data_IF_158918576885
#
_entry.id   IF_158918576885
#
_cell.length_a   1.000
_cell.length_b   1.000
_cell.length_c   1.000
_cell.angle_alpha   90.00
_cell.angle_beta   90.00
_cell.angle_gamma   90.00
#
_symmetry.space_group_name_H-M   'P 1'
#
loop_
_entity.id
_entity.type
_entity.pdbx_description
1 polymer ?
#
# COMPACT_ATOMS: atom_id res chain seq x y z
N UNK A 1 -11.65 40.48 -0.41
CA UNK A 1 -11.67 39.17 0.17
C UNK A 1 -12.47 38.42 -0.42
N UNK A 2 -11.54 37.43 -0.72
CA UNK A 2 -12.02 36.07 -1.27
C UNK A 2 -12.35 35.63 -0.20
N UNK A 3 -13.51 35.01 0.04
CA UNK A 3 -13.96 34.04 1.43
C UNK A 3 -13.45 32.76 1.88
N UNK A 4 -12.75 32.74 3.02
CA UNK A 4 -12.63 31.36 3.49
C UNK A 4 -13.66 30.42 3.00
N UNK A 5 -13.02 29.71 3.15
CA UNK A 5 -14.46 28.11 3.19
C UNK A 5 -13.50 27.39 4.25
N UNK A 6 -14.51 26.62 4.70
CA UNK A 6 -14.24 25.55 5.86
C UNK A 6 -13.02 24.43 5.21
N UNK A 7 -12.24 24.23 6.02
CA UNK A 7 -10.90 23.50 5.61
C UNK A 7 -11.14 22.12 5.11
N UNK A 8 -12.22 21.49 5.79
CA UNK A 8 -12.95 20.11 5.16
C UNK A 8 -13.49 19.81 4.11
N UNK A 9 -14.51 21.09 3.94
CA UNK A 9 -14.61 21.22 2.24
C UNK A 9 -13.60 21.15 0.98
N UNK A 10 -12.91 22.38 1.95
CA UNK A 10 -11.32 23.14 0.76
C UNK A 10 -10.69 21.46 0.47
N UNK A 11 -10.33 20.51 1.41
CA UNK A 11 -9.78 19.44 1.07
C UNK A 11 -10.28 18.60 0.49
N UNK A 12 -11.55 18.14 0.85
CA UNK A 12 -12.60 17.18 -0.26
C UNK A 12 -12.63 18.11 -1.85
N UNK A 13 -12.39 18.77 -1.93
CA UNK A 13 -12.56 19.58 -3.27
C UNK A 13 -11.21 19.22 -4.02
N UNK A 14 -10.09 19.03 -3.01
CA UNK A 14 -8.57 19.32 -3.54
C UNK A 14 -8.55 17.66 -3.97
N UNK A 15 -8.89 16.47 -2.87
CA UNK A 15 -8.60 15.35 -3.19
C UNK A 15 -9.42 14.96 -4.06
N UNK A 16 -10.68 15.44 -4.87
CA UNK A 16 -11.40 14.83 -5.44
C UNK A 16 -10.90 15.25 -6.93
N UNK A 17 -10.11 16.38 -7.10
CA UNK A 17 -9.04 16.75 -8.25
C UNK A 17 -7.83 16.01 -8.72
N UNK A 18 -7.67 15.60 -7.18
CA UNK A 18 -6.01 14.94 -7.48
C UNK A 18 -6.15 13.34 -7.86
N UNK A 19 -7.32 12.29 -7.46
CA UNK A 19 -7.41 11.38 -7.81
C UNK A 19 -8.84 10.42 -8.02
N UNK A 20 -9.27 10.17 -9.13
CA UNK A 20 -10.31 9.48 -9.37
C UNK A 20 -11.29 7.99 -8.36
N UNK A 21 -10.40 7.62 -7.83
CA UNK A 21 -10.44 6.39 -7.12
C UNK A 21 -10.29 6.40 -5.71
N UNK A 22 -11.54 6.27 -5.15
CA UNK A 22 -11.58 6.85 -3.30
C UNK A 22 -12.26 5.85 -2.76
N UNK A 23 -11.14 5.15 -1.36
CA UNK A 23 -11.77 4.07 -0.96
C UNK A 23 -11.67 4.62 0.65
N UNK A 24 -12.66 4.14 1.51
CA UNK A 24 -12.73 4.59 3.01
C UNK A 24 -13.71 3.74 4.11
N UNK A 25 -13.31 4.16 5.06
CA UNK A 25 -13.63 2.96 6.14
C UNK A 25 -14.64 4.69 6.90
N UNK A 26 -15.72 5.03 6.95
CA UNK A 26 -15.85 5.87 7.72
C UNK A 26 -15.64 6.21 9.37
N UNK A 27 -14.97 7.37 10.14
CA UNK A 27 -15.05 7.19 11.34
C UNK A 27 -14.65 8.64 11.37
N UNK A 28 -15.17 9.57 12.81
CA UNK A 28 -14.77 10.57 13.30
C UNK A 28 -12.92 10.41 13.45
N UNK A 29 -12.39 11.42 12.83
CA UNK A 29 -12.90 12.96 12.23
C UNK A 29 -13.13 12.75 10.81
N UNK A 30 -13.33 11.71 9.74
CA UNK A 30 -12.76 11.95 8.31
C UNK A 30 -14.21 11.22 7.97
N UNK A 31 -15.36 11.04 8.49
CA UNK A 31 -16.57 10.41 7.86
C UNK A 31 -17.54 11.42 6.76
N UNK A 32 -16.93 12.35 7.19
CA UNK A 32 -17.33 13.77 5.91
C UNK A 32 -16.21 14.09 4.56
N UNK A 33 -15.24 13.22 5.03
CA UNK A 33 -14.45 13.21 3.97
C UNK A 33 -14.61 12.41 3.56
N UNK A 34 -14.84 11.19 3.69
CA UNK A 34 -14.98 9.63 3.08
C UNK A 34 -16.23 10.12 1.95
N UNK A 35 -17.63 10.53 3.31
CA UNK A 35 -18.36 10.89 2.01
C UNK A 35 -18.70 12.27 0.67
N UNK A 36 -17.90 12.86 1.42
CA UNK A 36 -18.00 13.76 0.37
C UNK A 36 -16.93 13.23 -0.83
N UNK A 37 -16.35 12.44 -0.87
CA UNK A 37 -15.35 11.96 -2.27
C UNK A 37 -15.95 10.51 -3.07
N UNK A 38 -17.29 10.16 -2.29
CA UNK A 38 -18.24 9.00 -2.39
C UNK A 38 -17.24 8.04 -2.37
N UNK A 39 -16.19 8.36 -1.46
CA UNK A 39 -15.31 6.52 -1.61
C UNK A 39 -16.22 5.54 -0.56
N UNK A 40 -15.38 4.31 -1.91
CA UNK A 40 -16.03 2.77 -1.89
C UNK A 40 -15.87 2.44 -0.55
N UNK A 41 -16.60 2.19 0.34
CA UNK A 41 -16.63 0.97 1.40
C UNK A 41 -15.99 -0.20 1.34
N UNK A 42 -14.76 -0.59 1.28
CA UNK A 42 -14.15 -1.81 1.38
C UNK A 42 -14.68 -2.79 2.89
N UNK A 43 -14.25 -4.16 2.26
CA UNK A 43 -14.92 -4.99 3.41
C UNK A 43 -13.80 -4.65 5.26
N UNK A 44 -12.55 -4.00 4.83
CA UNK A 44 -11.83 -2.99 6.01
C UNK A 44 -10.80 -2.47 5.39
N UNK A 45 -10.23 -1.77 6.42
CA UNK A 45 -8.93 -0.71 6.06
C UNK A 45 -7.50 -1.16 4.99
N UNK A 46 -7.37 -2.50 5.31
CA UNK A 46 -6.76 -3.09 4.53
C UNK A 46 -6.99 -3.40 3.21
N UNK A 47 -8.12 -3.99 2.56
CA UNK A 47 -8.46 -4.21 1.61
C UNK A 47 -8.66 -2.77 0.67
N UNK A 48 -8.75 -1.70 1.55
CA UNK A 48 -8.94 -0.29 0.42
C UNK A 48 -7.59 0.07 0.48
N UNK A 49 -6.69 -0.38 1.36
CA UNK A 49 -5.77 0.17 0.52
C UNK A 49 -4.65 -0.89 -0.67
N UNK A 50 -5.26 -2.33 -0.45
CA UNK A 50 -5.19 -2.89 -1.67
C UNK A 50 -5.27 -3.01 -2.92
N UNK A 51 -6.62 -2.12 -2.93
CA UNK A 51 -7.29 -1.56 -3.90
C UNK A 51 -6.49 -0.18 -4.88
N UNK A 52 -6.03 0.65 -3.67
CA UNK A 52 -5.50 1.66 -4.11
C UNK A 52 -3.72 1.07 -4.63
N UNK A 53 -3.65 0.32 -4.22
CA UNK A 53 -2.58 0.06 -4.58
C UNK A 53 -2.60 -0.88 -6.41
N UNK A 54 -3.21 -1.59 -5.94
CA UNK A 54 -4.05 -1.77 -7.62
C UNK A 54 -4.25 -1.48 -8.86
N UNK A 55 -4.68 0.20 -8.32
CA UNK A 55 -5.48 1.03 -9.22
C UNK A 55 -3.88 1.82 -9.66
N UNK A 56 -2.60 1.90 -8.35
CA UNK A 56 -1.56 2.30 -8.87
C UNK A 56 -0.96 1.52 -9.75
N UNK A 57 -0.91 0.02 -9.40
CA UNK A 57 -0.19 -1.02 -10.69
C UNK A 57 -0.56 -0.43 -11.91
N UNK A 58 -2.01 -0.04 -12.00
CA UNK A 58 -2.41 0.16 -13.46
C UNK A 58 -2.31 1.51 -13.92
N UNK A 59 -1.33 2.15 -13.04
CA UNK A 59 -1.17 3.79 -13.65
C UNK A 59 -1.71 4.78 -13.05
N UNK A 60 -3.19 4.50 -12.30
CA UNK A 60 -3.60 5.46 -11.70
C UNK A 60 -3.74 6.14 -10.20
N UNK A 61 -3.64 7.10 -10.01
CA UNK A 61 -3.63 7.85 -8.89
C UNK A 61 -4.79 7.50 -8.18
N UNK A 62 -4.77 6.95 -6.60
CA UNK A 62 -5.99 6.64 -5.62
C UNK A 62 -5.58 7.10 -4.07
N UNK A 63 -7.13 6.59 -3.37
CA UNK A 63 -6.21 7.00 -2.73
C UNK A 63 -7.61 6.54 -1.16
N UNK A 64 -7.27 6.39 0.12
CA UNK A 64 -7.86 5.51 1.13
C UNK A 64 -8.21 6.47 2.48
N UNK A 65 -9.21 6.93 2.56
CA UNK A 65 -10.06 7.86 3.81
C UNK A 65 -9.89 6.91 5.24
N UNK A 66 -9.02 6.79 5.99
CA UNK A 66 -9.33 6.26 7.47
C UNK A 66 -9.31 7.22 8.54
N UNK A 67 -9.35 6.24 10.03
CA UNK A 67 -9.14 7.16 11.10
C UNK A 67 -7.63 6.11 11.66
N UNK A 68 -7.08 6.93 12.26
CA UNK A 68 -5.71 6.40 13.05
C UNK A 68 -5.70 5.07 13.31
N UNK A 69 -6.93 4.65 14.20
CA UNK A 69 -7.23 2.70 14.57
C UNK A 69 -7.58 2.24 12.92
N UNK A 70 -7.95 2.74 11.61
CA UNK A 70 -8.18 1.97 10.82
C UNK A 70 -6.34 1.60 9.97
N UNK A 71 -5.74 3.15 10.65
CA UNK A 71 -3.99 2.27 10.06
C UNK A 71 -3.44 1.68 10.16
N UNK A 72 -3.65 0.93 11.66
CA UNK A 72 -3.67 -0.21 12.02
C UNK A 72 -3.34 -1.05 11.25
N UNK A 73 -4.48 -1.82 10.86
CA UNK A 73 -4.71 -2.42 9.82
C UNK A 73 -4.20 -2.59 8.22
N UNK A 74 -3.93 -1.32 7.86
CA UNK A 74 -3.03 -0.96 7.01
C UNK A 74 -1.57 -1.37 7.01
N UNK A 75 -1.30 -1.92 8.04
CA UNK A 75 0.62 -1.53 8.61
C UNK A 75 1.25 -2.21 6.88
N UNK A 76 1.08 -3.63 7.10
CA UNK A 76 1.62 -4.41 6.34
C UNK A 76 1.83 -4.25 4.89
N UNK A 77 0.30 -3.65 4.76
CA UNK A 77 0.67 -3.55 3.10
C UNK A 77 1.82 -2.27 2.75
N UNK A 78 0.99 -1.35 3.65
CA UNK A 78 1.91 -0.07 3.88
C UNK A 78 3.71 0.01 4.12
N UNK A 79 4.02 -1.08 4.72
CA UNK A 79 5.36 -1.33 4.84
C UNK A 79 6.05 -2.31 3.86
N UNK A 80 5.11 -2.92 2.83
CA UNK A 80 5.78 -3.65 2.18
C UNK A 80 5.75 -2.98 0.64
N UNK A 81 4.93 -1.93 0.51
CA UNK A 81 4.65 -1.11 -0.56
C UNK A 81 5.81 -0.04 -0.51
N UNK A 82 6.43 0.08 0.12
CA UNK A 82 7.76 1.08 0.52
C UNK A 82 9.09 0.01 -0.18
N UNK A 83 9.15 -0.70 -0.13
CA UNK A 83 10.34 -1.77 -0.28
C UNK A 83 9.67 -2.59 -2.17
N UNK A 84 8.50 -2.93 -2.36
CA UNK A 84 7.85 -2.85 -3.79
C UNK A 84 8.12 -2.06 -4.70
N UNK A 85 7.46 -0.70 -4.10
CA UNK A 85 7.29 0.48 -5.08
C UNK A 85 5.67 0.51 -5.37
N UNK A 86 5.53 1.87 -6.12
CA UNK A 86 4.32 2.06 -6.26
C UNK A 86 4.74 2.60 -8.00
N UNK A 87 2.94 2.52 -9.09
CA UNK A 87 3.68 3.09 -10.17
C UNK A 87 2.64 4.44 -10.52
N UNK A 88 2.17 4.42 -9.48
CA UNK A 88 1.12 6.11 -9.74
C UNK A 88 0.76 6.51 -8.06
N UNK A 89 0.89 7.86 -8.17
CA UNK A 89 0.65 8.20 -6.53
C UNK A 89 -0.66 7.71 -5.63
N UNK A 90 -0.22 7.18 -4.45
CA UNK A 90 -1.59 6.50 -3.51
C UNK A 90 -1.06 7.33 -2.47
N UNK A 91 -2.58 7.89 -2.13
CA UNK A 91 -2.35 8.69 -0.47
C UNK A 91 -3.12 8.14 0.85
N UNK A 92 -3.13 7.81 1.37
CA UNK A 92 -3.97 7.93 2.86
C UNK A 92 -4.18 9.00 3.53
N UNK A 93 -5.19 9.29 3.79
CA UNK A 93 -5.46 10.32 4.36
C UNK A 93 -6.24 9.86 5.62
N UNK A 94 -5.37 10.61 6.87
CA UNK A 94 -5.28 9.89 8.23
C UNK A 94 -6.12 10.85 8.87
N UNK A 95 -7.64 10.62 9.42
CA UNK A 95 -7.85 11.04 10.50
C UNK A 95 -7.49 10.86 12.00
N UNK A 96 -6.51 11.65 12.60
CA UNK A 96 -6.27 11.45 14.12
C UNK A 96 -7.04 12.24 15.27
N UNK A 97 -7.95 11.27 15.77
CA UNK A 97 -8.62 12.36 16.91
C UNK A 97 -7.58 12.00 18.50
N UNK A 98 -6.79 12.99 18.25
CA UNK A 98 -5.40 13.36 19.44
C UNK A 98 -5.98 13.70 20.77
N UNK A 99 -7.43 13.94 20.60
CA UNK A 99 -8.18 14.04 21.86
C UNK A 99 -9.21 12.96 22.46
N UNK A 100 -9.05 11.81 21.72
CA UNK A 100 -10.18 10.66 21.89
C UNK A 100 -11.98 11.17 22.43
N UNK A 101 -12.01 12.00 21.16
CA UNK A 101 -13.55 12.93 21.41
C UNK A 101 -14.88 11.73 21.26
N UNK A 102 -13.68 10.96 20.04
CA UNK A 102 -14.90 9.88 19.58
C UNK A 102 -13.71 8.71 19.17
N UNK A 103 -12.75 8.27 19.97
CA UNK A 103 -11.97 7.11 19.70
C UNK A 103 -11.79 6.34 20.82
N UNK A 104 -11.53 5.04 21.09
CA UNK A 104 -11.03 4.22 22.33
C UNK A 104 -9.94 4.57 22.83
N UNK A 105 -9.35 5.30 22.13
CA UNK A 105 -7.79 5.57 22.17
C UNK A 105 -7.10 6.75 21.32
N UNK A 106 -6.32 7.66 22.02
CA UNK A 106 -5.41 8.17 20.84
C UNK A 106 -4.04 7.61 20.15
N UNK A 107 -3.74 8.17 19.23
CA UNK A 107 -2.82 7.45 18.69
C UNK A 107 -2.50 8.61 17.63
N UNK A 108 -1.10 8.73 17.38
CA UNK A 108 -0.17 9.44 16.31
C UNK A 108 0.04 8.88 14.80
N UNK A 109 -0.21 9.09 13.87
CA UNK A 109 -0.02 8.74 12.68
C UNK A 109 0.94 9.10 12.12
N UNK A 110 1.76 10.02 12.48
CA UNK A 110 3.32 10.31 12.11
C UNK A 110 4.33 9.11 12.38
N UNK A 111 4.03 8.38 13.22
CA UNK A 111 4.65 7.39 13.63
C UNK A 111 4.79 6.03 12.69
N UNK A 112 3.65 5.97 11.70
CA UNK A 112 3.62 5.30 10.57
C UNK A 112 4.63 5.63 9.43
N UNK A 113 4.47 6.79 9.44
CA UNK A 113 6.08 7.83 8.49
C UNK A 113 7.22 7.00 8.78
N UNK A 114 7.43 6.94 10.28
CA UNK A 114 9.10 6.05 10.22
C UNK A 114 8.96 5.08 10.00
N UNK A 115 8.04 4.04 10.63
CA UNK A 115 7.92 2.71 10.57
C UNK A 115 7.88 2.07 8.78
N UNK A 116 7.17 2.94 8.12
CA UNK A 116 6.84 2.46 7.42
C UNK A 116 8.08 2.87 6.33
N UNK A 117 8.61 4.03 6.62
CA UNK A 117 9.46 5.41 5.66
C UNK A 117 8.78 5.67 4.62
N UNK A 118 7.17 6.01 4.79
CA UNK A 118 6.92 6.85 4.31
C UNK A 118 6.41 8.08 4.08
N UNK A 119 6.40 8.99 3.29
CA UNK A 119 6.20 10.87 3.60
C UNK A 119 5.13 10.98 3.95
N UNK A 120 5.26 11.76 5.35
CA UNK A 120 4.14 12.61 5.82
C UNK A 120 3.88 13.73 6.04
N UNK A 121 2.64 14.24 5.66
CA UNK A 121 2.17 15.38 5.32
C UNK A 121 1.40 15.95 6.48
N UNK A 122 1.13 16.91 6.99
CA UNK A 122 0.48 17.54 8.21
C UNK A 122 -0.65 19.30 7.85
N UNK A 123 -1.11 19.14 6.80
CA UNK A 123 -1.31 20.74 6.47
C UNK A 123 -2.03 22.09 7.51
N UNK A 124 -1.88 22.80 7.30
CA UNK A 124 -2.49 23.98 7.71
C UNK A 124 -3.71 24.38 6.75
N UNK A 125 -4.48 25.30 6.97
CA UNK A 125 -5.84 25.81 6.70
C UNK A 125 -5.07 26.54 5.14
N UNK A 126 -4.12 26.99 5.15
CA UNK A 126 -3.28 27.60 4.21
C UNK A 126 -2.55 26.97 2.92
N UNK A 127 -2.18 25.72 3.16
CA UNK A 127 -1.60 25.03 2.45
C UNK A 127 -2.81 23.35 2.10
N UNK A 128 -3.29 23.37 2.66
CA UNK A 128 -4.47 22.12 2.44
C UNK A 128 -4.26 21.78 0.62
N UNK A 129 -4.96 22.33 -0.09
CA UNK A 129 -4.57 22.07 -2.00
C UNK A 129 -3.47 21.72 -2.17
N UNK A 130 -2.53 22.73 -1.55
CA UNK A 130 -0.76 22.34 -2.20
C UNK A 130 -0.41 21.23 -1.39
N UNK A 131 -0.40 20.43 0.22
CA UNK A 131 0.00 19.41 0.41
C UNK A 131 -0.93 18.40 0.17
N UNK A 132 -2.25 18.36 -0.74
CA UNK A 132 -2.55 16.86 -1.59
C UNK A 132 -2.02 16.92 -2.57
N UNK A 133 -1.68 17.99 -3.19
CA UNK A 133 -0.99 17.83 -4.69
C UNK A 133 0.31 17.17 -4.58
N UNK A 134 1.00 18.15 -3.65
CA UNK A 134 2.64 17.50 -2.94
C UNK A 134 2.47 16.44 -2.51
N UNK A 135 1.27 15.67 -1.87
CA UNK A 135 1.36 14.34 -1.51
C UNK A 135 1.58 13.57 -2.66
N UNK A 136 0.88 13.38 -3.95
CA UNK A 136 0.56 12.65 -4.75
C UNK A 136 1.72 12.77 -5.49
N UNK A 137 2.79 14.43 -5.51
CA UNK A 137 3.86 14.48 -6.35
C UNK A 137 4.75 13.23 -5.57
N UNK A 138 4.88 13.91 -4.26
CA UNK A 138 6.05 12.75 -3.60
C UNK A 138 5.84 11.28 -3.46
N UNK A 139 4.58 10.85 -3.14
CA UNK A 139 3.89 9.21 -3.15
C UNK A 139 5.13 9.06 -4.66
N UNK A 140 4.60 9.79 -6.02
CA UNK A 140 4.77 9.38 -7.16
C UNK A 140 6.82 9.15 -7.11
N UNK A 141 7.52 10.06 -6.82
CA UNK A 141 8.67 10.56 -6.82
C UNK A 141 9.39 9.72 -6.30
N UNK A 142 8.78 9.49 -4.82
CA UNK A 142 9.83 8.46 -4.09
C UNK A 142 9.12 6.59 -3.94
N UNK A 143 8.19 6.91 -5.12
CA UNK A 143 7.56 5.65 -5.60
C UNK A 143 7.23 5.44 -4.58
N UNK A 144 6.18 5.52 -3.51
CA UNK A 144 6.08 5.24 -2.05
C UNK A 144 4.43 5.66 -1.75
N UNK A 145 3.61 5.05 -0.84
CA UNK A 145 2.35 5.82 -0.39
C UNK A 145 2.30 7.13 0.46
N UNK A 146 1.99 7.88 0.38
CA UNK A 146 2.27 8.97 1.05
C UNK A 146 0.82 9.38 2.06
N UNK A 147 1.31 9.40 3.45
CA UNK A 147 -0.04 9.50 4.56
C UNK A 147 0.04 11.28 4.44
N UNK A 148 -1.06 11.42 4.09
CA UNK A 148 -2.10 12.69 4.52
C UNK A 148 -2.70 12.43 5.93
N UNK A 149 -1.85 13.56 6.91
CA UNK A 149 -2.81 13.30 8.10
C UNK A 149 -3.66 14.48 8.63
N UNK A 150 -4.65 14.22 8.91
CA UNK A 150 -5.75 15.60 9.47
C UNK A 150 -6.16 15.47 10.96
N UNK A 151 -6.46 16.50 11.57
CA UNK A 151 -6.59 16.69 12.31
C UNK A 151 -8.27 17.15 12.96
N UNK A 152 -9.10 17.49 13.67
CA UNK A 152 -10.02 18.11 14.24
C UNK A 152 -9.76 19.40 14.55
N UNK A 153 -8.62 20.10 14.53
CA UNK A 153 -7.86 21.52 14.69
C UNK A 153 -7.97 21.85 13.18
N UNK A 154 -7.60 21.06 12.29
CA UNK A 154 -7.21 21.61 10.94
C UNK A 154 -8.82 21.54 10.70
N UNK A 155 -10.07 20.13 10.22
CA UNK A 155 -10.72 20.32 9.51
C UNK A 155 -12.20 21.56 10.24
N UNK A 156 -12.19 22.05 11.43
CA UNK A 156 -12.94 22.60 11.61
C UNK A 156 -12.20 24.34 11.40
N UNK A 157 -11.44 24.12 10.96
CA UNK A 157 -10.68 25.94 10.39
C UNK A 157 -11.07 26.34 9.58
N UNK A 158 -10.56 27.32 9.15
CA UNK A 158 -11.03 28.04 7.62
C UNK A 158 -9.84 27.91 6.58
N UNK A 159 -9.51 27.72 5.74
CA UNK A 159 -8.83 27.46 4.41
C UNK A 159 -9.20 28.30 3.15
N UNK A 160 -7.82 28.29 2.55
CA UNK A 160 -7.78 28.97 1.20
C UNK A 160 -8.29 27.84 0.40
N UNK A 161 -9.56 28.48 -0.92
CA UNK A 161 -9.92 28.34 -1.62
C UNK A 161 -9.22 26.94 -2.58
N UNK A 162 -9.09 25.96 -2.64
CA UNK A 162 -8.58 24.80 -3.53
C UNK A 162 -8.49 25.62 -5.03
N UNK A 163 -6.94 25.65 -5.66
CA UNK A 163 -6.96 25.72 -7.19
C UNK A 163 -6.62 24.43 -7.75
N UNK A 164 -6.62 24.63 -8.92
CA UNK A 164 -6.94 23.74 -10.35
C UNK A 164 -6.14 23.07 -10.17
N UNK A 165 -6.44 21.72 -11.12
CA UNK A 165 -5.84 20.36 -11.12
C UNK A 165 -4.40 20.26 -11.53
N UNK A 166 -4.25 18.96 -11.08
CA UNK A 166 -2.82 18.65 -11.45
C UNK A 166 -2.60 17.60 -12.69
N UNK A 167 -1.82 17.87 -13.08
CA UNK A 167 -0.53 16.92 -14.01
C UNK A 167 -0.40 15.70 -13.52
N UNK A 168 -0.89 14.24 -13.96
CA UNK A 168 -0.43 13.38 -13.71
C UNK A 168 0.99 12.72 -14.58
N UNK A 169 1.91 12.74 -13.69
CA UNK A 169 3.28 12.05 -14.24
C UNK A 169 3.42 10.49 -14.42
N UNK A 170 3.56 10.30 -15.37
CA UNK A 170 3.84 8.52 -15.54
C UNK A 170 4.77 8.47 -14.21
N UNK A 171 5.07 7.66 -13.63
CA UNK A 171 6.01 6.80 -12.56
C UNK A 171 6.32 5.81 -13.44
N UNK A 172 7.47 5.12 -13.80
CA UNK A 172 8.10 4.09 -13.92
C UNK A 172 8.04 3.26 -12.79
N UNK A 173 7.49 2.06 -12.88
CA UNK A 173 7.63 1.08 -11.66
C UNK A 173 9.25 0.57 -11.64
N UNK A 174 9.91 0.58 -10.95
CA UNK A 174 11.39 -0.03 -11.02
C UNK A 174 11.84 -1.44 -10.94
N UNK A 175 12.41 -1.69 -11.75
CA UNK A 175 13.23 -2.63 -12.77
C UNK A 175 12.95 -4.18 -11.95
N UNK A 176 12.82 -5.44 -12.66
CA UNK A 176 12.58 -6.42 -12.70
C UNK A 176 13.41 -7.39 -11.91
N UNK A 177 14.86 -6.89 -11.85
CA UNK A 177 15.70 -7.48 -11.25
C UNK A 177 16.61 -8.02 -10.23
N UNK A 178 15.49 -7.16 -9.47
CA UNK A 178 16.45 -6.82 -7.76
C UNK A 178 16.11 -7.51 -6.86
N UNK A 179 17.04 -8.04 -6.47
CA UNK A 179 17.45 -9.14 -5.03
C UNK A 179 16.01 -8.56 -3.93
N UNK A 180 15.63 -9.59 -3.20
CA UNK A 180 15.39 -8.60 -1.93
C UNK A 180 15.75 -7.77 -0.81
N UNK A 181 17.53 -8.02 -1.00
CA UNK A 181 18.27 -7.03 -0.36
C UNK A 181 18.50 -5.93 -1.66
N UNK A 182 18.43 -5.79 -2.93
CA UNK A 182 18.32 -5.32 -3.71
C UNK A 182 16.90 -4.13 -3.79
N UNK A 183 16.17 -4.43 -3.43
CA UNK A 183 14.95 -4.29 -2.86
C UNK A 183 14.59 -3.06 -1.75
N UNK A 184 15.44 -3.53 -0.90
CA UNK A 184 15.56 -2.90 0.46
C UNK A 184 16.46 -1.65 0.14
N UNK A 185 17.81 -2.42 -0.56
CA UNK A 185 18.79 -1.05 -0.91
C UNK A 185 17.95 0.28 -1.57
N UNK A 186 17.15 0.01 -2.70
CA UNK A 186 16.47 0.90 -3.27
C UNK A 186 15.32 1.47 -2.81
N UNK A 187 14.66 0.81 -1.40
CA UNK A 187 14.01 1.62 -0.41
C UNK A 187 14.76 2.66 0.23
N UNK A 188 15.70 2.20 0.92
CA UNK A 188 16.87 2.93 1.65
C UNK A 188 17.10 4.39 1.18
N UNK A 189 17.74 3.41 -0.41
CA UNK A 189 17.98 5.32 -1.27
C UNK A 189 16.91 6.26 -0.89
N UNK A 190 15.67 5.73 -1.83
CA UNK A 190 14.25 6.35 -1.40
C UNK A 190 13.90 7.08 -0.08
N UNK A 191 14.34 6.55 0.89
CA UNK A 191 14.07 7.23 2.12
C UNK A 191 15.20 8.59 2.56
N UNK A 192 16.22 8.48 2.22
CA UNK A 192 17.30 9.82 2.37
C UNK A 192 16.68 10.63 0.84
N UNK A 193 16.03 10.18 -0.14
CA UNK A 193 15.32 11.27 -1.22
C UNK A 193 14.00 11.92 -0.46
N UNK A 194 13.05 11.31 0.41
CA UNK A 194 12.29 11.80 1.32
C UNK A 194 12.90 12.96 2.15
N UNK A 195 14.18 12.63 2.56
CA UNK A 195 15.23 14.08 3.52
C UNK A 195 15.44 15.31 2.83
N UNK A 196 16.13 14.74 1.68
CA UNK A 196 16.17 15.82 0.66
C UNK A 196 14.49 16.82 0.53
N UNK A 197 13.98 16.14 0.02
CA UNK A 197 12.28 16.80 -0.19
C UNK A 197 11.93 17.70 0.71
N UNK A 198 11.97 16.78 2.19
CA UNK A 198 11.68 17.70 3.60
C UNK A 198 12.30 19.11 3.23
N UNK A 199 13.73 19.04 3.18
CA UNK A 199 14.42 20.24 3.35
C UNK A 199 14.48 21.53 2.36
N UNK A 200 14.03 20.66 0.96
CA UNK A 200 13.71 21.71 -0.21
C UNK A 200 12.45 22.20 0.06
N UNK A 201 11.40 21.22 0.83
CA UNK A 201 9.44 21.91 0.64
C UNK A 201 9.21 22.90 0.85
N UNK A 202 8.70 23.77 -0.21
CA UNK A 202 8.49 25.06 -0.13
C UNK A 202 6.96 25.18 1.12
N UNK A 203 6.27 24.19 1.49
CA UNK A 203 5.15 23.69 2.54
C UNK A 203 5.70 24.44 3.42
N UNK A 204 6.86 24.39 3.79
CA UNK A 204 7.15 24.78 4.89
C UNK A 204 7.68 25.90 5.28
N UNK A 205 7.05 26.40 6.09
CA UNK A 205 7.34 28.07 6.25
C UNK A 205 8.37 28.58 8.00
N UNK A 206 9.64 28.95 7.38
CA UNK A 206 10.40 29.50 8.16
C UNK A 206 10.08 31.10 8.99
N UNK A 207 10.61 30.81 10.13
CA UNK A 207 9.92 31.81 11.21
C UNK A 207 10.63 31.64 12.30
N UNK A 208 10.88 33.08 13.00
CA UNK A 208 11.88 33.39 14.16
C UNK A 208 11.54 33.34 15.79
N UNK A 209 10.12 32.41 16.04
CA UNK A 209 9.73 31.99 17.40
C UNK A 209 9.42 30.46 17.20
N UNK A 210 8.07 30.42 18.05
CA UNK A 210 7.30 29.36 17.73
C UNK A 210 7.28 28.20 16.70
N UNK A 211 8.01 27.24 16.37
CA UNK A 211 6.94 26.42 15.51
C UNK A 211 5.77 25.93 15.74
N UNK A 212 5.06 26.07 15.06
CA UNK A 212 3.73 25.52 14.46
C UNK A 212 3.81 23.94 13.69
N UNK A 213 3.58 22.88 14.23
CA UNK A 213 3.12 21.87 13.34
C UNK A 213 1.82 21.59 12.84
N UNK A 214 1.49 21.57 11.49
CA UNK A 214 0.39 21.08 10.80
C UNK A 214 -0.42 23.01 11.68
N UNK A 215 -1.98 22.65 11.40
CA UNK A 215 -3.04 23.71 12.26
C UNK A 215 -1.86 24.36 13.54
N UNK A 216 -1.23 23.54 14.13
CA UNK A 216 -0.80 23.94 15.37
C UNK A 216 -0.28 25.79 15.33
N UNK A 217 -0.61 26.60 16.24
CA UNK A 217 -0.05 27.87 16.20
C UNK A 217 1.36 28.29 15.97
N UNK A 218 2.05 29.10 15.54
CA UNK A 218 3.71 29.29 15.82
C UNK A 218 3.80 30.76 14.58
N UNK A 219 5.09 30.74 14.81
CA UNK A 219 5.67 31.73 14.19
C UNK A 219 6.24 31.63 12.61
N UNK A 220 6.48 29.78 12.69
CA UNK A 220 7.03 29.23 11.93
C UNK A 220 6.57 27.70 11.42
N UNK A 221 6.12 27.30 10.52
CA UNK A 221 5.31 26.59 10.08
C UNK A 221 5.97 24.71 9.48
N UNK A 222 5.80 23.94 9.98
CA UNK A 222 5.84 22.80 9.72
C UNK A 222 4.87 21.73 8.83
N UNK A 223 4.95 21.90 7.51
CA UNK A 223 3.87 20.62 6.93
C UNK A 223 4.35 19.31 6.52
N UNK A 224 5.62 19.03 5.98
CA UNK A 224 6.33 17.86 6.00
C UNK A 224 6.58 17.47 7.12
N UNK A 225 6.23 16.63 8.14
CA UNK A 225 6.05 16.03 9.35
C UNK A 225 7.44 14.79 9.17
N UNK A 226 6.78 13.59 8.30
CA UNK A 226 7.75 12.45 7.86
C UNK A 226 8.53 12.89 7.27
N UNK A 227 10.13 12.61 6.54
CA UNK A 227 10.90 12.86 7.83
C UNK A 227 11.06 14.91 8.17
N UNK A 228 10.96 14.93 9.44
CA UNK A 228 10.60 16.05 9.74
C UNK A 228 12.40 17.37 8.64
N UNK A 229 11.39 18.54 8.83
CA UNK A 229 13.16 19.73 7.80
C UNK A 229 13.62 19.62 8.95
N UNK A 230 15.22 19.83 8.30
CA UNK A 230 16.35 20.20 8.79
C UNK A 230 16.12 21.46 9.60
N UNK A 231 16.87 21.91 10.52
CA UNK A 231 17.18 23.14 10.93
C UNK A 231 15.84 23.45 12.34
N UNK A 232 14.61 22.84 12.59
CA UNK A 232 14.50 22.58 13.83
C UNK A 232 15.02 22.52 15.32
N UNK A 233 15.73 23.95 15.57
CA UNK A 233 16.76 23.77 16.75
C UNK A 233 16.43 23.14 18.26
N UNK A 234 17.30 22.77 18.71
CA UNK A 234 17.33 22.18 20.49
C UNK A 234 16.11 22.71 20.92
N UNK A 235 16.18 24.26 20.91
CA UNK A 235 15.76 25.31 21.70
C UNK A 235 14.61 25.94 21.62
N UNK A 236 14.22 25.46 20.33
CA UNK A 236 13.35 26.23 19.69
C UNK A 236 11.70 25.25 20.12
N UNK A 237 10.92 26.28 20.82
CA UNK A 237 9.62 25.46 21.26
C UNK A 237 8.94 24.94 19.76
N UNK A 238 8.10 23.70 20.22
CA UNK A 238 7.56 23.22 19.27
C UNK A 238 5.91 22.66 19.59
N UNK A 239 5.22 23.10 18.82
CA UNK A 239 3.90 22.43 19.04
C UNK A 239 3.32 22.34 18.27
N UNK A 240 2.25 21.15 18.62
CA UNK A 240 1.88 20.27 17.91
C UNK A 240 0.73 19.10 18.14
N UNK A 241 -0.17 19.11 17.60
CA UNK A 241 -1.55 18.47 17.80
C UNK A 241 -1.13 16.58 17.98
N UNK A 242 -1.08 15.79 19.10
CA UNK A 242 -1.36 14.53 19.38
C UNK A 242 0.36 14.33 19.83
N UNK A 243 1.07 13.65 20.01
CA UNK A 243 2.31 13.23 20.59
C UNK A 243 3.57 14.09 19.95
N UNK A 244 4.59 14.28 20.99
CA UNK A 244 5.78 15.32 20.33
C UNK A 244 6.71 14.94 19.24
N UNK A 245 5.84 14.40 17.83
CA UNK A 245 6.83 13.73 17.37
C UNK A 245 7.85 14.93 16.53
N UNK A 246 7.55 15.86 16.16
CA UNK A 246 8.69 16.70 15.50
C UNK A 246 9.19 17.11 16.41
N UNK A 247 9.26 17.03 17.81
CA UNK A 247 10.17 17.95 18.79
C UNK A 247 10.79 16.77 19.24
N UNK A 248 10.48 15.40 18.90
CA UNK A 248 11.68 14.23 19.48
C UNK A 248 11.93 13.90 18.25
N UNK A 249 11.78 14.12 16.74
CA UNK A 249 12.72 13.55 16.24
C UNK A 249 13.36 14.59 15.38
N UNK A 250 12.96 15.86 15.68
CA UNK A 250 14.22 17.39 14.79
C UNK A 250 15.20 16.62 14.51
N UNK A 251 15.97 15.77 14.93
CA UNK A 251 17.42 15.38 15.21
C UNK A 251 17.56 14.17 14.14
N UNK A 252 17.01 13.76 13.41
CA UNK A 252 16.69 12.46 12.55
C UNK A 252 17.61 12.71 11.23
N UNK A 253 18.30 11.54 11.12
CA UNK A 253 19.41 11.99 9.76
C UNK A 253 18.99 10.82 8.59
N UNK A 254 19.09 11.22 7.43
CA UNK A 254 18.49 10.27 6.18
C UNK A 254 19.72 8.86 6.76
N UNK A 255 19.44 7.66 6.41
CA UNK A 255 20.14 6.23 6.83
C UNK A 255 21.18 6.32 5.52
N UNK A 256 22.18 5.40 6.17
CA UNK A 256 23.64 5.86 5.54
C UNK A 256 23.36 4.88 3.96
N UNK A 257 23.97 5.78 3.09
CA UNK A 257 23.67 5.29 1.49
C UNK A 257 24.41 3.66 1.60
N UNK A 258 23.42 2.65 1.02
CA UNK A 258 23.18 1.42 1.18
C UNK A 258 23.91 0.86 0.01
N UNK A 259 24.76 2.12 -1.15
CA UNK A 259 25.60 1.42 -2.41
C UNK A 259 24.42 1.21 -3.20
N UNK A 260 25.05 0.30 -4.39
CA UNK A 260 23.92 0.01 -5.39
C UNK A 260 23.33 -1.24 -5.11
N UNK A 261 22.12 -0.70 -5.57
CA UNK A 261 21.06 -2.40 -5.24
C UNK A 261 21.83 -3.54 -5.66
N UNK A 262 21.51 -4.84 -5.38
CA UNK A 262 21.72 -6.43 -5.49
C UNK A 262 20.91 -6.39 -6.34
N UNK A 263 21.47 -7.01 -7.82
CA UNK A 263 20.18 -7.43 -9.19
C UNK A 263 20.22 -9.33 -8.85
N UNK A 264 19.85 -10.15 -9.23
CA UNK A 264 19.93 -11.47 -9.05
C UNK A 264 21.14 -11.56 -10.18
N UNK A 265 21.52 -11.30 -11.43
CA UNK A 265 22.27 -10.96 -12.85
C UNK A 265 23.66 -11.02 -11.82
N UNK A 266 23.67 -9.62 -10.85
CA UNK A 266 24.98 -9.73 -9.82
C UNK A 266 25.18 -10.96 -8.73
N UNK A 267 24.28 -11.16 -7.86
CA UNK A 267 24.39 -12.30 -7.55
C UNK A 267 24.74 -13.55 -7.59
N UNK A 268 24.34 -13.43 -9.15
CA UNK A 268 24.59 -14.85 -9.90
C UNK A 268 23.48 -16.00 -9.95
N UNK A 269 22.58 -15.81 -9.03
CA UNK A 269 21.54 -16.87 -8.77
C UNK A 269 20.73 -16.08 -8.02
N UNK A 270 19.38 -17.67 -8.23
CA UNK A 270 18.00 -17.45 -7.63
C UNK A 270 17.01 -18.40 -7.40
N UNK A 271 16.62 -18.06 -6.50
CA UNK A 271 15.57 -19.30 -5.73
C UNK A 271 14.49 -19.30 -6.65
N UNK A 272 13.73 -20.67 -7.08
CA UNK A 272 13.03 -20.62 -7.90
C UNK A 272 12.08 -22.36 -7.30
N UNK A 273 10.82 -22.43 -7.89
CA UNK A 273 10.06 -23.52 -7.50
C UNK A 273 10.59 -24.55 -7.60
N UNK A 274 10.25 -25.88 -6.68
CA UNK A 274 10.63 -27.25 -6.89
C UNK A 274 10.75 -27.83 -8.10
N UNK A 275 11.25 -28.53 -8.61
CA UNK A 275 11.63 -29.36 -9.47
C UNK A 275 10.24 -30.18 -10.22
N UNK A 276 9.39 -31.06 -9.03
CA UNK A 276 8.15 -31.46 -8.93
C UNK A 276 7.87 -30.58 -8.72
N UNK A 277 7.34 -29.49 -8.74
CA UNK A 277 6.36 -28.35 -8.42
C UNK A 277 5.22 -29.15 -8.73
N UNK A 278 3.92 -29.40 -7.92
CA UNK A 278 2.40 -29.47 -8.57
C UNK A 278 1.95 -28.24 -9.17
N UNK A 279 2.33 -27.65 -8.56
CA UNK A 279 1.41 -26.16 -9.26
C UNK A 279 2.14 -25.19 -10.55
N UNK A 280 3.53 -25.94 -10.83
CA UNK A 280 3.88 -25.42 -11.77
C UNK A 280 3.41 -25.56 -13.01
N UNK A 281 2.34 -26.43 -13.58
CA UNK A 281 1.46 -26.26 -14.58
C UNK A 281 0.56 -25.52 -14.61
N UNK A 282 0.06 -24.96 -13.34
CA UNK A 282 -0.72 -23.67 -13.52
C UNK A 282 -0.21 -22.50 -13.39
N UNK A 283 1.15 -21.81 -13.22
CA UNK A 283 1.68 -20.95 -13.86
C UNK A 283 1.97 -20.84 -15.12
N UNK A 284 2.62 -22.37 -15.92
CA UNK A 284 2.69 -21.98 -17.14
C UNK A 284 0.90 -22.18 -18.17
N UNK A 285 0.23 -22.16 -17.48
CA UNK A 285 -0.96 -22.01 -18.10
C UNK A 285 -1.25 -20.57 -17.57
N UNK A 286 -1.27 -20.16 -16.79
CA UNK A 286 -1.51 -18.60 -16.72
C UNK A 286 -0.43 -17.90 -17.90
N UNK A 287 0.51 -18.25 -17.81
CA UNK A 287 1.70 -17.66 -19.35
C UNK A 287 1.11 -17.91 -20.20
N UNK A 288 0.52 -19.36 -20.93
CA UNK A 288 0.11 -19.12 -21.88
C UNK A 288 -0.77 -18.66 -22.19
N UNK A 289 -1.77 -18.21 -21.27
CA UNK A 289 -3.05 -17.67 -21.31
C UNK A 289 -3.47 -15.63 -21.15
N UNK A 290 -1.64 -15.47 -21.29
CA UNK A 290 -1.47 -14.27 -20.55
C UNK A 290 -2.34 -13.44 -20.00
N UNK A 291 -2.50 -14.46 -19.17
CA UNK A 291 -3.14 -14.09 -17.95
C UNK A 291 -2.30 -13.69 -16.79
N UNK A 292 -1.95 -12.45 -16.42
CA UNK A 292 -0.72 -11.69 -15.50
C UNK A 292 -1.34 -12.09 -13.77
N UNK A 293 -0.85 -12.86 -13.34
CA UNK A 293 -1.59 -12.74 -11.36
C UNK A 293 -0.80 -11.82 -11.09
N UNK A 294 -1.66 -11.11 -9.98
CA UNK A 294 -0.73 -10.90 -8.57
C UNK A 294 -0.56 -11.76 -8.16
N UNK A 295 0.59 -11.86 -7.57
CA UNK A 295 1.46 -12.96 -6.67
C UNK A 295 1.78 -12.69 -5.47
N UNK A 296 1.03 -13.98 -4.54
CA UNK A 296 0.98 -13.50 -3.35
C UNK A 296 2.33 -14.21 -2.26
N UNK A 297 2.54 -13.61 -1.49
CA UNK A 297 3.89 -13.59 -0.57
C UNK A 297 3.97 -15.27 -0.43
N UNK A 298 5.10 -15.74 -1.15
CA UNK A 298 5.16 -17.64 -0.90
C UNK A 298 5.33 -17.90 -1.97
N UNK A 299 5.56 -19.21 -2.29
CA UNK A 299 5.62 -20.16 -3.34
C UNK A 299 4.77 -19.62 -4.29
N UNK A 300 4.10 -18.87 -4.42
CA UNK A 300 2.88 -17.88 -5.87
C UNK A 300 4.11 -16.92 -6.03
N UNK A 301 4.47 -15.86 -5.12
CA UNK A 301 5.53 -15.30 -5.59
C UNK A 301 7.25 -16.04 -6.78
N UNK A 302 7.63 -17.13 -6.80
CA UNK A 302 8.50 -17.83 -7.82
C UNK A 302 8.03 -17.87 -8.94
N UNK A 303 6.27 -17.35 -9.29
CA UNK A 303 5.90 -17.26 -10.54
C UNK A 303 6.34 -16.18 -11.31
N UNK A 304 7.26 -14.86 -10.72
CA UNK A 304 7.57 -14.16 -11.31
C UNK A 304 9.01 -14.04 -11.56
N UNK A 305 9.34 -15.69 -11.44
CA UNK A 305 11.22 -15.91 -11.47
C UNK A 305 11.01 -17.00 -12.52
N UNK A 306 12.25 -16.88 -13.24
CA UNK A 306 12.28 -17.51 -14.56
C UNK A 306 11.82 -19.43 -13.88
N UNK A 307 11.21 -19.93 -14.89
CA UNK A 307 11.61 -20.46 -16.31
C UNK A 307 9.92 -19.52 -16.49
N UNK A 308 9.17 -19.23 -15.35
CA UNK A 308 7.73 -18.57 -16.17
C UNK A 308 7.63 -17.38 -16.42
N UNK A 309 8.69 -16.38 -15.10
CA UNK A 309 9.07 -15.01 -15.51
C UNK A 309 7.38 -14.62 -15.69
N UNK A 310 6.29 -14.24 -15.07
CA UNK A 310 5.00 -14.36 -15.32
C UNK A 310 4.33 -14.38 -13.96
N UNK A 311 4.10 -13.04 -14.18
CA UNK A 311 3.09 -12.04 -12.68
C UNK A 311 4.06 -11.09 -11.85
N UNK A 312 3.15 -10.13 -11.52
CA UNK A 312 3.54 -9.41 -10.26
C UNK A 312 3.65 -9.70 -8.73
N UNK A 313 4.23 -8.93 -8.21
CA UNK A 313 4.53 -9.49 -6.57
C UNK A 313 3.55 -8.65 -5.97
N UNK A 314 2.80 -9.29 -4.88
CA UNK A 314 2.12 -8.67 -4.27
C UNK A 314 2.32 -7.56 -3.25
N UNK A 315 1.78 -7.05 -2.44
CA UNK A 315 2.45 -6.03 -1.15
C UNK A 315 2.03 -6.71 0.27
N UNK A 316 2.40 -7.48 0.28
CA UNK A 316 2.82 -8.61 1.66
C UNK A 316 1.51 -9.71 1.49
N UNK A 317 1.63 -10.33 2.61
CA UNK A 317 0.78 -11.57 3.02
C UNK A 317 -1.08 -11.67 2.74
N UNK A 318 -1.36 -12.00 1.77
CA UNK A 318 -2.88 -12.03 1.57
C UNK A 318 -3.32 -10.71 0.99
N UNK A 319 -2.42 -10.12 0.56
CA UNK A 319 -2.29 -9.02 -0.40
C UNK A 319 -2.62 -9.24 -1.79
N UNK A 320 -2.75 -9.99 -2.43
CA UNK A 320 -2.78 -10.19 -4.03
C UNK A 320 -4.36 -10.60 -4.45
N UNK A 321 -5.15 -10.36 -3.72
CA UNK A 321 -6.58 -10.70 -4.22
C UNK A 321 -7.25 -8.87 -4.20
N UNK A 322 -6.66 -8.23 -3.17
CA UNK A 322 -7.25 -6.64 -3.27
C UNK A 322 -6.40 -6.00 -3.81
N UNK A 323 -5.78 -6.47 -4.60
CA UNK A 323 -4.32 -5.89 -5.38
C UNK A 323 -4.92 -6.04 -6.89
N UNK A 324 -5.09 -7.29 -7.25
CA UNK A 324 -5.76 -7.82 -8.46
C UNK A 324 -7.00 -7.72 -8.90
N UNK A 325 -7.75 -7.41 -7.85
CA UNK A 325 -9.18 -7.00 -8.06
C UNK A 325 -9.37 -5.58 -8.89
N UNK A 326 -8.57 -4.50 -8.62
CA UNK A 326 -8.38 -3.31 -8.94
C UNK A 326 -6.79 -3.26 -10.12
N UNK A 327 -6.51 -4.62 -10.30
CA UNK A 327 -5.41 -4.49 -11.23
C UNK A 327 -5.45 -5.46 -12.59
N UNK A 328 -4.79 -6.41 -12.64
CA UNK A 328 -5.01 -7.25 -13.66
C UNK A 328 -6.19 -8.90 -13.20
N UNK A 329 -7.07 -8.03 -12.50
CA UNK A 329 -8.15 -9.44 -12.13
C UNK A 329 -7.73 -10.66 -12.12
N UNK A 330 -6.31 -10.83 -12.00
CA UNK A 330 -5.97 -12.30 -11.36
C UNK A 330 -4.76 -12.41 -10.53
N UNK A 331 -5.80 -13.25 -9.15
CA UNK A 331 -4.97 -13.29 -7.83
C UNK A 331 -4.40 -15.03 -8.06
N UNK A 332 -3.30 -14.64 -7.38
CA UNK A 332 -2.66 -16.07 -7.04
C UNK A 332 -2.09 -16.29 -5.65
N UNK A 333 -2.62 -16.95 -5.23
CA UNK A 333 -2.75 -17.32 -3.34
C UNK A 333 -2.20 -18.11 -3.15
N UNK A 334 -1.15 -18.42 -2.27
CA UNK A 334 -1.67 -20.09 -1.39
C UNK A 334 -2.88 -20.02 0.15
N UNK A 335 -3.38 -21.06 0.25
CA UNK A 335 -3.88 -21.59 1.24
C UNK A 335 -3.89 -20.47 2.55
N UNK A 336 -2.53 -20.92 3.06
CA UNK A 336 -2.29 -19.80 4.74
C UNK A 336 -2.46 -18.64 3.86
N UNK A 337 -1.95 -17.94 2.98
CA UNK A 337 -2.20 -16.11 2.63
C UNK A 337 -3.70 -15.58 2.44
N UNK A 338 -4.02 -16.78 2.23
CA UNK A 338 -6.04 -16.74 1.89
C UNK A 338 -6.46 -16.64 3.66
N UNK A 339 -5.63 -17.35 4.67
CA UNK A 339 -6.76 -17.27 5.64
C UNK A 339 -6.53 -16.08 6.54
N UNK A 340 -4.76 -16.38 6.53
CA UNK A 340 -4.31 -14.86 6.81
C UNK A 340 -4.89 -13.76 6.99
N UNK A 341 -5.15 -13.06 5.96
CA UNK A 341 -5.98 -11.73 5.49
C UNK A 341 -6.59 -11.89 4.28
N UNK A 342 -6.02 -12.83 3.10
CA UNK A 342 -6.70 -12.57 1.92
C UNK A 342 -8.16 -12.38 1.99
N UNK A 343 -9.28 -13.61 2.56
CA UNK A 343 -10.27 -13.83 2.59
C UNK A 343 -11.06 -12.54 2.76
N UNK A 344 -10.36 -11.52 3.21
CA UNK A 344 -11.45 -10.21 3.53
C UNK A 344 -11.91 -9.44 1.84
N UNK A 345 -10.55 -9.74 1.25
CA UNK A 345 -10.89 -9.04 -0.13
C UNK A 345 -11.55 -10.13 -0.83
N UNK A 346 -11.16 -11.30 -0.74
CA UNK A 346 -12.42 -12.45 -1.30
C UNK A 346 -13.81 -11.98 -1.23
N UNK A 347 -14.12 -11.59 0.30
CA UNK A 347 -15.21 -11.22 0.37
C UNK A 347 -15.67 -10.04 -0.17
N UNK A 348 -14.93 -8.75 -0.43
CA UNK A 348 -14.92 -7.65 -1.23
C UNK A 348 -15.66 -7.96 -2.25
N UNK A 349 -14.39 -8.90 -3.07
CA UNK A 349 -14.51 -8.48 -4.47
C UNK A 349 -15.80 -9.64 -5.08
N UNK A 350 -16.38 -10.71 -3.71
CA UNK A 350 -17.68 -11.63 -4.54
C UNK A 350 -18.74 -11.10 -4.40
N UNK A 351 -18.92 -10.10 -3.18
CA UNK A 351 -19.80 -9.17 -2.62
C UNK A 351 -20.37 -8.01 -3.82
N UNK A 352 -19.34 -7.14 -4.26
CA UNK A 352 -19.77 -6.43 -5.34
C UNK A 352 -19.67 -7.21 -6.71
N UNK A 353 -19.43 -8.56 -7.13
CA UNK A 353 -19.46 -8.72 -8.64
C UNK A 353 -18.03 -8.64 -9.03
N UNK A 354 -17.25 -8.08 -8.85
CA UNK A 354 -16.11 -7.87 -9.54
C UNK A 354 -15.29 -8.92 -10.19
N UNK A 355 -14.84 -8.32 -11.50
CA UNK A 355 -14.61 -9.60 -12.68
C UNK A 355 -13.02 -9.79 -11.81
N UNK A 356 -12.87 -11.39 -11.01
CA UNK A 356 -11.73 -11.63 -10.40
C UNK A 356 -11.54 -12.90 -10.93
N UNK A 357 -10.34 -13.30 -11.03
CA UNK A 357 -10.28 -14.79 -11.24
C UNK A 357 -9.04 -14.72 -9.57
N UNK A 358 -9.77 -15.63 -9.00
CA UNK A 358 -8.60 -15.91 -7.65
C UNK A 358 -8.40 -17.33 -7.67
N UNK A 359 -7.00 -17.56 -7.38
CA UNK A 359 -6.31 -18.80 -8.01
C UNK A 359 -5.62 -19.57 -6.74
N UNK A 360 -6.19 -20.16 -5.66
CA UNK A 360 -5.86 -20.78 -4.31
C UNK A 360 -4.89 -22.08 -4.44
N UNK A 361 -3.49 -22.04 -4.41
CA UNK A 361 -2.28 -23.05 -4.33
C UNK A 361 -2.76 -23.58 -2.92
N UNK A 362 -3.58 -24.65 -2.77
CA UNK A 362 -4.08 -25.61 -1.48
C UNK A 362 -2.63 -26.52 -1.74
N UNK A 363 -1.88 -26.65 -0.94
CA UNK A 363 -1.07 -27.86 -0.56
C UNK A 363 -0.52 -27.96 0.94
N UNK A 364 -1.70 -27.28 1.61
CA UNK A 364 -1.79 -27.71 3.48
C UNK A 364 -0.15 -27.82 3.76
N UNK A 365 0.15 -27.06 3.92
CA UNK A 365 1.81 -27.08 4.24
C UNK A 365 2.39 -25.58 4.41
N UNK A 366 3.28 -25.00 5.28
CA UNK A 366 3.50 -24.34 5.52
C UNK A 366 5.14 -23.97 4.54
N UNK A 367 5.33 -24.23 3.35
CA UNK A 367 6.29 -24.39 2.40
C UNK A 367 7.40 -23.58 2.59
N UNK A 368 7.22 -22.54 2.79
CA UNK A 368 8.15 -21.75 3.04
C UNK A 368 8.72 -21.52 4.49
N UNK A 369 8.57 -21.83 5.53
CA UNK A 369 8.90 -21.66 6.67
C UNK A 369 8.97 -22.89 7.82
N UNK A 370 9.38 -23.79 7.09
CA UNK A 370 9.29 -24.76 7.74
C UNK A 370 8.57 -26.51 7.74
N UNK A 371 8.00 -26.12 6.88
CA UNK A 371 6.82 -27.02 5.88
C UNK A 371 5.48 -27.71 6.99
N UNK A 372 5.10 -27.07 8.49
CA UNK A 372 4.36 -27.44 8.89
C UNK A 372 3.02 -27.69 8.81
N UNK A 373 2.01 -28.44 9.32
CA UNK A 373 0.95 -29.22 8.60
C UNK A 373 -0.42 -27.70 8.65
N UNK A 374 -0.52 -27.09 7.56
CA UNK A 374 -2.32 -26.62 7.26
C UNK A 374 -3.15 -26.39 7.51
N UNK A 375 -4.44 -25.93 7.78
CA UNK A 375 -5.84 -26.77 7.43
C UNK A 375 -6.19 -26.25 5.58
N UNK A 376 -6.98 -27.32 5.44
CA UNK A 376 -7.36 -26.65 3.65
C UNK A 376 -8.59 -25.60 3.96
N UNK A 377 -9.03 -24.79 2.95
CA UNK A 377 -9.43 -23.61 2.95
C UNK A 377 -11.34 -23.75 2.61
N UNK A 378 -11.30 -24.97 1.89
CA UNK A 378 -12.39 -25.63 1.34
C UNK A 378 -13.55 -24.97 2.45
N UNK A 379 -13.46 -25.52 3.53
CA UNK A 379 -14.72 -24.95 4.82
C UNK A 379 -15.11 -23.73 4.86
N UNK A 380 -13.91 -22.99 4.79
CA UNK A 380 -14.11 -21.39 4.91
C UNK A 380 -14.71 -20.70 3.34
N UNK A 381 -14.73 -21.33 2.41
CA UNK A 381 -15.15 -20.62 1.29
C UNK A 381 -16.36 -20.91 0.67
N UNK A 382 -17.40 -21.53 1.43
CA UNK A 382 -18.26 -22.72 0.74
C UNK A 382 -19.66 -21.20 -0.05
N UNK A 383 -20.17 -19.70 0.61
CA UNK A 383 -20.19 -19.18 0.22
C UNK A 383 -19.94 -18.52 -1.15
N UNK A 384 -18.21 -18.57 -1.50
CA UNK A 384 -18.11 -18.35 -2.58
C UNK A 384 -17.88 -19.26 -3.68
N UNK A 385 -18.85 -20.75 -3.61
CA UNK A 385 -18.40 -21.78 -4.66
C UNK A 385 -17.60 -22.13 -5.51
N UNK A 386 -16.75 -22.04 -4.97
CA UNK A 386 -15.34 -22.81 -5.37
C UNK A 386 -14.99 -23.92 -6.31
N UNK A 387 -14.44 -23.48 -7.56
CA UNK A 387 -13.97 -24.66 -8.43
C UNK A 387 -12.76 -25.64 -8.02
N UNK A 388 -12.92 -27.07 -7.19
CA UNK A 388 -11.64 -27.33 -6.57
C UNK A 388 -11.31 -28.58 -7.14
N UNK A 389 -10.37 -27.82 -7.84
CA UNK A 389 -9.73 -29.24 -8.89
C UNK A 389 -7.76 -29.99 -8.42
N UNK A 390 -7.86 -30.79 -8.68
CA UNK A 390 -6.52 -31.41 -8.73
C UNK A 390 -5.65 -31.27 -9.75
N UNK A 391 -4.35 -30.89 -9.24
CA UNK A 391 -3.08 -29.86 -9.84
C UNK A 391 -3.07 -31.17 -10.99
N UNK A 392 -3.46 -32.06 -11.05
CA UNK A 392 -2.76 -32.82 -12.35
C UNK A 392 -4.45 -33.23 -13.08
N UNK A 393 -5.64 -32.45 -12.92
CA UNK A 393 -6.65 -32.80 -13.44
C UNK A 393 -6.33 -31.26 -14.55
N UNK A 394 -5.36 -31.27 -15.55
CA UNK A 394 -5.14 -30.51 -16.36
C UNK A 394 -5.91 -29.67 -17.70
N UNK A 395 -6.74 -30.67 -17.49
CA UNK A 395 -7.86 -30.52 -18.30
C UNK A 395 -9.18 -29.30 -17.80
N UNK A 396 -9.54 -30.07 -16.76
CA UNK A 396 -10.43 -29.03 -15.21
C UNK A 396 -9.49 -27.54 -15.19
N UNK A 397 -8.58 -28.02 -14.75
CA UNK A 397 -7.84 -26.28 -14.34
C UNK A 397 -7.80 -25.41 -15.47
N UNK A 398 -7.69 -26.41 -17.16
CA UNK A 398 -7.62 -25.33 -18.08
C UNK A 398 -8.92 -25.02 -18.98
N UNK A 399 -10.25 -25.62 -18.36
CA UNK A 399 -11.63 -24.95 -18.42
C UNK A 399 -11.95 -23.72 -17.57
N UNK A 400 -10.97 -23.82 -16.07
CA UNK A 400 -12.08 -23.55 -15.08
C UNK A 400 -10.81 -22.30 -15.49
N UNK A 401 -10.03 -21.98 -15.52
CA UNK A 401 -8.70 -21.35 -15.36
C UNK A 401 -9.35 -20.02 -16.85
N UNK A 402 -10.24 -19.28 -17.24
CA UNK A 402 -10.47 -18.87 -18.21
C UNK A 402 -10.51 -17.13 -17.66
N UNK A 403 -11.26 -16.27 -19.02
CA UNK A 403 -11.45 -15.09 -18.77
C UNK A 403 -13.05 -15.51 -17.35
N UNK A 404 -12.79 -14.13 -17.13
CA UNK A 404 -14.78 -13.92 -16.08
C UNK A 404 -15.05 -12.69 -16.00
N UNK A 405 -16.49 -12.44 -16.09
CA UNK A 405 -17.10 -11.51 -15.53
C UNK A 405 -17.42 -11.33 -14.28
N UNK A 406 -17.04 -12.11 -13.68
CA UNK A 406 -17.24 -12.02 -11.97
C UNK A 406 -16.42 -12.82 -11.21
N UNK A 407 -16.54 -12.72 -10.05
CA UNK A 407 -15.38 -12.78 -8.51
C UNK A 407 -15.63 -14.77 -9.04
N UNK A 408 -14.41 -15.94 -9.52
CA UNK A 408 -14.12 -16.84 -9.82
C UNK A 408 -13.24 -17.50 -8.96
N UNK A 409 -13.63 -18.51 -7.93
CA UNK A 409 -12.57 -18.93 -7.13
C UNK A 409 -12.13 -20.36 -7.57
N UNK A 410 -10.89 -20.13 -7.84
CA UNK A 410 -10.55 -22.03 -7.94
C UNK A 410 -9.41 -22.77 -6.98
N UNK A 411 -9.62 -23.38 -6.40
CA UNK A 411 -8.61 -24.05 -5.16
C UNK A 411 -8.04 -25.09 -5.71
N UNK A 412 -6.77 -25.46 -6.33
CA UNK A 412 -5.63 -25.98 -6.69
C UNK A 412 -5.32 -26.52 -5.78
N UNK A 413 -5.68 -28.22 -5.66
CA UNK A 413 -5.37 -29.06 -4.65
C UNK A 413 -3.78 -29.94 -4.98
N UNK A 414 -2.87 -29.98 -3.98
CA UNK A 414 -1.56 -30.52 -4.37
C UNK A 414 -0.60 -30.67 -3.09
N UNK A 415 0.12 -31.83 -3.19
CA UNK A 415 1.01 -32.28 -2.07
C UNK A 415 2.26 -31.67 -2.88
N UNK A 416 2.56 -30.71 -1.88
CA UNK A 416 4.84 -30.70 -1.63
C UNK A 416 5.24 -31.92 -1.61
N UNK A 417 5.86 -32.17 -2.74
CA UNK A 417 6.76 -33.39 -2.56
C UNK A 417 7.60 -34.09 -1.38
N UNK A 418 8.03 -34.78 -0.79
CA UNK A 418 8.59 -35.11 0.42
C UNK A 418 10.00 -34.92 0.00
N UNK A 419 10.50 -33.91 0.91
CA UNK A 419 12.10 -33.51 1.16
C UNK A 419 12.33 -32.95 -0.02
N UNK A 420 11.32 -32.11 -0.71
CA UNK A 420 11.37 -31.37 -1.75
C UNK A 420 12.19 -29.99 -1.55
N UNK A 421 13.41 -29.43 -2.22
CA UNK A 421 14.21 -28.07 -1.69
C UNK A 421 13.65 -27.70 -3.50
N UNK A 422 13.88 -25.83 -2.76
CA UNK A 422 13.49 -24.64 -3.85
C UNK A 422 14.55 -24.91 -4.80
N UNK A 423 14.42 -24.87 -6.11
CA UNK A 423 15.42 -25.14 -6.94
C UNK A 423 16.15 -23.62 -6.74
N UNK A 424 17.18 -24.00 -7.56
CA UNK A 424 18.15 -22.61 -7.91
C UNK A 424 19.03 -22.75 -9.09
N UNK A 425 18.38 -21.18 -9.60
CA UNK A 425 18.80 -21.03 -10.82
C UNK A 425 20.14 -20.25 -11.18
N UNK A 426 21.45 -20.46 -12.20
CA UNK A 426 21.98 -19.59 -12.23
C UNK A 426 21.91 -17.93 -12.83
N UNK A 427 22.06 -17.22 -12.65
CA UNK A 427 21.50 -15.63 -13.52
C UNK A 427 22.58 -15.08 -14.09
#
# INVERSE_FOLDING_TARGET
MEGSVNAETALVAALRAAAGHWYGVPGYPVTGIAAGLGARLPANEKVGLENCLGHSLSGRRSGLVVKHVGLNACADPLVQATTRGISAGVVVVVGDDVTARWSENTQDSRYYGELAEVPVLEPDGRAVADAVEEAFRISEAASRVALLRVTPALLESDAAPAPRPAESHPSTCPVADLTMKGRAARASRGTRDLFRWAAASRLNRPGRGAIGVGAADGDARVITVYPPPPGIGTAAEVREFGRPFVREHRGLRPPADPGEPETYARRGRRSVLCADCPFAPVIALLRDRNLIPVCDTGCALMATAPPFSHGVAGYGLGSSIGVAATSTGVALIGDYALLHSGINALIDAHAHGTPLLCIVLENRCLAMTGRQPHHGVEPYLAWAAPIVLDATDHAGLARAIAPFDRTTTVIVRGDCPEGARYGTMEC
#
